data_IF_638766969718
#
_entry.id   IF_638766969718
#
_cell.length_a   1.000
_cell.length_b   1.000
_cell.length_c   1.000
_cell.angle_alpha   90.00
_cell.angle_beta   90.00
_cell.angle_gamma   90.00
#
_symmetry.space_group_name_H-M   'P 1'
#
loop_
_entity.id
_entity.type
_entity.pdbx_description
1 polymer ?
#
# COMPACT_ATOMS: atom_id res chain seq x y z
N UNK A 1 18.89 20.62 16.77
CA UNK A 1 18.96 19.72 15.41
C UNK A 1 17.31 19.25 15.50
N UNK A 2 16.51 19.58 13.86
CA UNK A 2 15.35 19.35 13.98
C UNK A 2 15.93 17.70 13.14
N UNK A 3 15.47 16.37 13.70
CA UNK A 3 15.23 15.27 13.55
C UNK A 3 14.30 15.61 12.45
N UNK A 4 14.86 15.31 11.10
CA UNK A 4 13.52 14.90 9.70
C UNK A 4 13.58 13.57 9.84
N UNK A 5 12.54 13.13 9.96
CA UNK A 5 12.35 11.88 9.68
C UNK A 5 12.22 11.28 8.18
N UNK A 6 13.22 10.45 7.90
CA UNK A 6 13.07 9.80 6.64
C UNK A 6 11.44 9.63 5.69
N UNK A 7 11.95 10.21 4.60
CA UNK A 7 10.52 9.95 3.19
C UNK A 7 10.28 8.91 3.46
N UNK A 8 8.63 8.81 3.95
CA UNK A 8 8.35 7.23 3.53
C UNK A 8 8.55 6.41 2.35
N UNK A 9 8.61 5.21 2.31
CA UNK A 9 8.75 4.35 1.17
C UNK A 9 7.71 4.21 0.64
N UNK A 10 7.13 4.21 -0.40
CA UNK A 10 6.21 3.18 -1.41
C UNK A 10 5.25 2.69 -0.56
N UNK A 11 6.44 1.58 -0.07
CA UNK A 11 5.60 0.59 0.61
C UNK A 11 4.81 0.95 1.89
N UNK A 12 5.85 1.94 2.77
CA UNK A 12 4.75 2.47 4.10
C UNK A 12 4.02 3.31 3.57
N UNK A 13 4.04 4.34 2.46
CA UNK A 13 2.50 4.81 1.87
C UNK A 13 1.51 3.74 1.50
N UNK A 14 1.85 2.78 1.12
CA UNK A 14 0.76 1.78 0.47
C UNK A 14 0.10 0.99 2.04
N UNK A 15 0.96 0.81 2.92
CA UNK A 15 0.71 0.20 4.45
C UNK A 15 -0.36 0.88 4.81
N UNK A 16 -0.05 2.24 4.87
CA UNK A 16 -0.47 3.66 5.80
C UNK A 16 -1.62 4.00 5.14
N UNK A 17 -1.91 3.67 3.87
CA UNK A 17 -3.08 3.50 3.14
C UNK A 17 -4.09 2.66 3.24
N UNK A 18 -3.89 1.54 3.51
CA UNK A 18 -4.86 0.23 3.42
C UNK A 18 -5.07 0.25 4.61
N UNK A 19 -4.54 0.45 6.08
CA UNK A 19 -4.78 0.16 7.22
C UNK A 19 -5.86 1.87 7.57
N UNK A 20 -5.42 2.55 6.82
CA UNK A 20 -6.68 4.28 7.19
C UNK A 20 -7.83 3.38 6.26
N UNK A 21 -7.96 2.66 5.00
CA UNK A 21 -9.61 2.29 4.54
C UNK A 21 -9.94 1.03 5.39
N UNK A 22 -8.81 0.33 5.91
CA UNK A 22 -9.49 -0.91 6.83
C UNK A 22 -9.85 -0.53 7.97
N UNK A 23 -9.71 0.93 8.79
CA UNK A 23 -10.06 1.34 9.72
C UNK A 23 -11.64 2.06 9.32
N UNK A 24 -11.65 2.65 8.06
CA UNK A 24 -13.01 3.17 7.77
C UNK A 24 -13.84 2.09 7.58
N UNK A 25 -13.34 0.96 6.72
CA UNK A 25 -14.26 -0.28 6.44
C UNK A 25 -14.90 -0.62 8.23
N UNK A 26 -14.21 -0.84 9.12
CA UNK A 26 -14.50 -1.14 10.32
C UNK A 26 -15.88 -0.66 10.46
N UNK A 27 -16.08 0.55 10.66
CA UNK A 27 -17.16 1.38 10.79
C UNK A 27 -18.59 1.74 9.62
N UNK A 28 -18.82 1.14 8.54
CA UNK A 28 -19.29 1.01 7.48
C UNK A 28 -20.17 -0.20 7.88
N UNK A 29 -21.96 0.34 7.73
CA UNK A 29 -22.31 -1.20 7.42
C UNK A 29 -22.48 -1.51 5.94
N UNK A 30 -22.73 -2.88 5.51
CA UNK A 30 -22.63 -3.69 4.07
C UNK A 30 -23.15 -3.12 3.08
N UNK A 31 -23.11 -2.53 2.20
CA UNK A 31 -23.65 -1.54 0.57
C UNK A 31 -22.29 -1.64 0.16
N UNK A 32 -22.59 -0.66 -0.97
CA UNK A 32 -21.91 0.09 -2.34
C UNK A 32 -20.73 0.91 -1.37
N UNK A 33 -20.76 1.86 0.04
CA UNK A 33 -19.81 2.37 0.15
C UNK A 33 -18.35 1.29 0.46
N UNK A 34 -19.18 0.26 1.19
CA UNK A 34 -18.07 -0.71 1.48
C UNK A 34 -17.31 -1.76 0.39
N UNK A 35 -18.05 -1.86 -0.93
CA UNK A 35 -17.64 -2.30 -1.82
C UNK A 35 -16.49 -1.96 -2.64
N UNK A 36 -16.76 -0.44 -2.77
CA UNK A 36 -15.49 0.38 -3.11
C UNK A 36 -14.40 0.39 -2.01
N UNK A 37 -14.68 0.60 -0.70
CA UNK A 37 -13.58 0.61 -0.02
C UNK A 37 -12.35 -1.00 0.02
N UNK A 38 -13.15 -1.95 -0.10
CA UNK A 38 -12.42 -3.26 -0.55
C UNK A 38 -11.82 -3.29 -1.85
N UNK A 39 -12.59 -2.64 -2.61
CA UNK A 39 -11.80 -2.53 -4.08
C UNK A 39 -10.67 -1.94 -3.91
N UNK A 40 -10.47 -0.97 -3.35
CA UNK A 40 -9.55 0.52 -3.35
C UNK A 40 -8.28 -0.63 -2.23
N UNK A 41 -8.71 -1.22 -1.41
CA UNK A 41 -7.93 -2.34 -0.67
C UNK A 41 -7.24 -3.16 -1.43
N UNK A 42 -8.04 -3.91 -1.90
CA UNK A 42 -7.33 -5.33 -3.08
C UNK A 42 -6.16 -4.24 -4.23
N UNK A 43 -6.58 -3.19 -4.56
CA UNK A 43 -5.97 -2.59 -5.69
C UNK A 43 -4.57 -2.35 -4.91
N UNK A 44 -4.82 -1.99 -4.05
CA UNK A 44 -3.29 -1.51 -2.84
C UNK A 44 -2.46 -2.90 -2.95
N UNK A 45 -2.94 -3.60 -2.50
CA UNK A 45 -2.35 -5.09 -2.50
C UNK A 45 -1.80 -5.48 -3.71
N UNK A 46 -2.58 -5.09 -4.77
CA UNK A 46 -1.84 -5.58 -6.29
C UNK A 46 -0.76 -4.91 -6.56
N UNK A 47 -0.46 -3.70 -6.44
CA UNK A 47 0.13 -2.40 -6.47
C UNK A 47 1.31 -2.71 -5.86
N UNK A 48 1.44 -3.41 -4.50
CA UNK A 48 2.19 -3.78 -3.40
C UNK A 48 3.62 -5.11 -3.99
N UNK A 49 2.44 -5.93 -4.77
CA UNK A 49 2.89 -7.15 -4.99
C UNK A 49 3.85 -6.84 -6.41
N UNK A 50 2.95 -6.11 -7.41
CA UNK A 50 3.47 -6.06 -8.52
C UNK A 50 5.30 -4.75 -8.30
N UNK A 51 4.83 -4.06 -7.22
CA UNK A 51 6.58 -3.43 -6.92
C UNK A 51 7.52 -4.30 -6.16
N UNK A 52 7.01 -5.34 -5.47
CA UNK A 52 7.96 -6.68 -5.00
C UNK A 52 8.45 -7.19 -6.39
N UNK A 53 7.66 -7.47 -6.87
CA UNK A 53 7.90 -8.10 -8.62
C UNK A 53 9.14 -7.59 -9.15
N UNK A 54 8.99 -6.10 -9.04
CA UNK A 54 9.77 -5.41 -10.27
C UNK A 54 10.98 -4.70 -9.59
N UNK A 55 10.78 -4.85 -8.13
CA UNK A 55 12.07 -4.37 -7.26
C UNK A 55 13.45 -5.63 -7.28
N UNK A 56 12.35 -7.31 -7.58
CA UNK A 56 13.22 -8.30 -7.10
C UNK A 56 13.79 -8.75 -8.70
N UNK A 57 13.24 -8.00 -9.93
CA UNK A 57 13.87 -7.90 -11.29
C UNK A 57 15.04 -7.16 -11.50
N UNK A 58 14.95 -5.81 -10.60
CA UNK A 58 16.11 -4.30 -10.69
C UNK A 58 17.47 -4.80 -9.72
N UNK A 59 17.22 -5.70 -8.62
CA UNK A 59 17.82 -6.40 -7.60
C UNK A 59 18.99 -7.61 -8.73
N UNK A 60 17.96 -8.01 -9.39
CA UNK A 60 18.69 -9.31 -10.51
C UNK A 60 19.44 -8.90 -11.43
N UNK A 61 18.81 -7.67 -11.97
CA UNK A 61 19.54 -7.18 -13.20
C UNK A 61 20.72 -6.18 -13.11
N UNK A 62 21.17 -6.00 -12.02
CA UNK A 62 22.06 -4.66 -11.43
C UNK A 62 23.08 -5.96 -11.64
N UNK A 63 24.68 -5.54 -12.55
CA UNK A 63 25.87 -5.87 -12.96
C UNK A 63 26.84 -6.10 -11.20
N UNK A 64 27.06 -6.89 -10.99
CA UNK A 64 28.11 -7.28 -10.03
C UNK A 64 29.24 -6.58 -10.26
#
# INVERSE_FOLDING_TARGET
MRRRSEPHTFEQRLGAQKLRLEHELSGLADGRQRDVILARIDQLQTAAEMYGFLKLREEAAAPR
#
